data_IF_102000749350
#
_entry.id   IF_102000749350
#
_cell.length_a   1.000
_cell.length_b   1.000
_cell.length_c   1.000
_cell.angle_alpha   90.00
_cell.angle_beta   90.00
_cell.angle_gamma   90.00
#
_symmetry.space_group_name_H-M   'P 1'
#
loop_
_entity.id
_entity.type
_entity.pdbx_description
1 polymer ?
#
# COMPACT_ATOMS: atom_id res chain seq x y z
N UNK A 1 -30.36 26.75 -14.65
CA UNK A 1 -29.38 28.10 -13.68
C UNK A 1 -28.30 27.42 -12.53
N UNK A 2 -28.07 25.94 -12.64
CA UNK A 2 -27.31 25.56 -11.70
C UNK A 2 -25.56 25.62 -12.33
N UNK A 3 -25.34 24.97 -13.74
CA UNK A 3 -24.34 25.37 -14.31
C UNK A 3 -23.33 26.52 -14.82
N UNK A 4 -23.55 27.47 -14.03
CA UNK A 4 -22.52 28.85 -14.35
C UNK A 4 -21.93 28.53 -12.69
N UNK A 5 -22.69 28.80 -11.57
CA UNK A 5 -22.40 28.77 -10.29
C UNK A 5 -21.13 27.90 -9.80
N UNK A 6 -20.75 26.67 -10.57
CA UNK A 6 -19.56 25.72 -10.17
C UNK A 6 -18.25 25.98 -11.15
N UNK A 7 -18.37 27.02 -11.88
CA UNK A 7 -17.29 27.50 -12.78
C UNK A 7 -16.67 28.42 -12.02
N UNK A 8 -17.08 29.86 -11.77
CA UNK A 8 -16.88 30.97 -10.93
C UNK A 8 -15.92 30.54 -9.49
N UNK A 9 -16.61 29.22 -8.82
CA UNK A 9 -15.87 29.41 -7.59
C UNK A 9 -14.45 28.18 -7.58
N UNK A 10 -14.53 27.55 -9.10
CA UNK A 10 -13.02 26.82 -8.91
C UNK A 10 -12.34 28.10 -10.02
N UNK A 11 -13.00 29.19 -10.11
CA UNK A 11 -11.91 30.03 -10.87
C UNK A 11 -11.01 31.12 -9.67
N UNK A 12 -12.26 31.38 -8.76
CA UNK A 12 -11.62 32.29 -7.81
C UNK A 12 -10.70 31.23 -6.75
N UNK A 13 -11.20 30.07 -6.46
CA UNK A 13 -9.97 28.90 -5.84
C UNK A 13 -8.71 28.87 -6.10
N UNK A 14 -8.53 28.99 -8.10
CA UNK A 14 -7.43 29.10 -8.53
C UNK A 14 -6.94 30.38 -8.02
N UNK A 15 -7.70 31.19 -8.40
CA UNK A 15 -6.70 32.51 -7.98
C UNK A 15 -6.37 32.92 -7.12
N UNK A 16 -6.88 32.32 -5.53
CA UNK A 16 -6.55 32.49 -4.51
C UNK A 16 -5.41 31.79 -4.70
N UNK A 17 -4.81 30.59 -4.82
CA UNK A 17 -4.07 29.54 -4.60
C UNK A 17 -2.55 30.50 -5.51
N UNK A 18 -2.95 31.08 -6.37
CA UNK A 18 -1.71 31.64 -7.69
C UNK A 18 -1.37 33.06 -6.83
N UNK A 19 -2.37 33.79 -5.90
CA UNK A 19 -1.82 34.72 -5.22
C UNK A 19 -1.46 34.85 -4.11
N UNK A 20 -1.31 33.48 -3.49
CA UNK A 20 -0.98 32.58 -2.31
C UNK A 20 0.73 32.48 -2.51
N UNK A 21 0.40 31.70 -3.55
CA UNK A 21 2.07 31.11 -4.44
C UNK A 21 3.15 31.72 -4.40
N UNK A 22 2.38 33.46 -4.75
CA UNK A 22 3.45 34.32 -5.60
C UNK A 22 3.61 35.40 -5.08
N UNK A 23 2.86 35.34 -3.71
CA UNK A 23 3.20 36.99 -2.81
C UNK A 23 4.20 36.23 -1.31
N UNK A 24 3.95 34.57 -1.12
CA UNK A 24 4.70 34.22 -0.20
C UNK A 24 6.27 34.66 -0.10
N UNK A 25 7.18 34.65 0.71
CA UNK A 25 8.37 35.17 0.84
C UNK A 25 8.98 33.49 0.41
N UNK A 26 10.24 33.17 0.07
CA UNK A 26 10.47 31.94 -0.46
C UNK A 26 11.13 31.23 0.74
N UNK A 27 11.35 31.35 1.88
CA UNK A 27 11.21 31.03 2.23
C UNK A 27 9.89 29.68 3.13
N UNK A 28 9.15 30.55 2.87
CA UNK A 28 7.28 29.34 2.74
C UNK A 28 6.84 28.55 1.76
N UNK A 29 7.86 28.94 0.58
CA UNK A 29 7.31 27.61 -0.43
C UNK A 29 8.16 26.51 -0.46
N UNK A 30 9.03 26.29 0.30
CA UNK A 30 9.38 25.18 0.82
C UNK A 30 8.44 25.49 2.61
N UNK A 31 7.36 24.25 2.34
CA UNK A 31 7.06 23.89 3.58
C UNK A 31 7.96 22.36 3.67
N UNK A 32 8.82 22.70 4.80
CA UNK A 32 9.33 21.36 5.01
C UNK A 32 8.31 20.35 4.79
N UNK A 33 8.69 19.38 4.46
CA UNK A 33 7.66 17.99 4.41
C UNK A 33 8.33 17.74 5.62
N UNK A 34 7.38 18.16 6.28
CA UNK A 34 8.15 17.50 7.58
C UNK A 34 7.61 16.09 8.11
N UNK A 35 8.47 15.12 7.46
CA UNK A 35 8.41 13.58 7.99
C UNK A 35 8.17 13.72 8.90
N UNK A 36 6.63 13.45 9.62
CA UNK A 36 6.24 12.70 10.77
C UNK A 36 7.15 11.64 11.40
N UNK A 37 7.95 11.52 12.19
CA UNK A 37 8.66 10.57 12.90
C UNK A 37 7.59 9.16 12.71
N UNK A 38 8.15 8.37 12.06
CA UNK A 38 7.53 6.97 11.87
C UNK A 38 7.87 6.43 13.39
N UNK A 39 6.31 6.25 14.16
CA UNK A 39 6.91 5.89 15.37
C UNK A 39 5.55 4.91 15.64
N UNK A 40 4.88 4.43 14.98
CA UNK A 40 3.94 3.15 14.85
C UNK A 40 4.26 2.51 13.10
N UNK A 41 3.55 1.20 13.24
CA UNK A 41 3.68 0.21 12.11
C UNK A 41 2.86 0.58 10.95
N UNK A 42 1.71 1.82 12.00
CA UNK A 42 0.86 1.87 11.39
C UNK A 42 0.53 3.18 10.23
N UNK A 43 1.90 3.96 10.63
CA UNK A 43 2.46 5.53 10.07
C UNK A 43 3.14 4.75 8.44
N UNK A 44 3.40 3.80 8.31
CA UNK A 44 3.98 3.01 7.54
C UNK A 44 2.86 2.63 6.37
N UNK A 45 2.75 3.47 4.88
CA UNK A 45 1.92 3.27 3.49
C UNK A 45 1.91 1.98 3.52
N UNK A 46 2.68 1.07 3.66
CA UNK A 46 3.00 0.04 2.87
C UNK A 46 2.20 -0.94 3.53
N UNK A 47 2.35 -0.30 5.11
CA UNK A 47 1.18 -1.26 6.17
C UNK A 47 -0.44 -1.17 6.01
N UNK A 48 -0.53 -0.34 5.75
CA UNK A 48 -1.66 1.11 5.36
C UNK A 48 -2.34 -0.18 4.05
N UNK A 49 -1.86 0.03 3.02
CA UNK A 49 -2.06 -0.27 2.03
C UNK A 49 -2.02 -2.15 1.97
N UNK A 50 -1.40 -2.61 2.53
CA UNK A 50 -1.50 -4.20 3.21
C UNK A 50 -2.65 -4.42 3.81
N UNK A 51 -2.97 -3.73 4.48
CA UNK A 51 -4.05 -3.50 5.35
C UNK A 51 -5.20 -3.96 4.82
N UNK A 52 -5.44 -2.61 4.14
CA UNK A 52 -6.66 -2.26 3.30
C UNK A 52 -6.49 -3.37 2.14
N UNK A 53 -5.98 -3.80 1.72
CA UNK A 53 -6.11 -4.90 0.43
C UNK A 53 -6.41 -6.12 1.37
N UNK A 54 -5.45 -6.66 2.65
CA UNK A 54 -6.69 -7.79 3.43
C UNK A 54 -7.83 -7.62 3.18
N UNK A 55 -8.91 -6.23 3.86
CA UNK A 55 -9.96 -6.28 4.28
C UNK A 55 -10.80 -6.38 2.93
N UNK A 56 -9.92 -5.88 1.55
CA UNK A 56 -10.97 -6.09 0.23
C UNK A 56 -11.10 -7.34 0.09
N UNK A 57 -9.83 -8.16 0.22
CA UNK A 57 -9.96 -9.71 0.01
C UNK A 57 -11.18 -10.67 0.95
N UNK A 58 -11.04 -9.67 2.05
CA UNK A 58 -12.02 -10.83 3.32
C UNK A 58 -13.35 -10.12 2.37
N UNK A 59 -13.43 -9.00 1.98
CA UNK A 59 -15.39 -8.66 1.17
C UNK A 59 -15.29 -9.35 0.14
N UNK A 60 -14.17 -9.60 -0.71
CA UNK A 60 -14.25 -10.09 -2.06
C UNK A 60 -14.88 -11.24 -2.04
N UNK A 61 -16.29 -11.19 -2.93
CA UNK A 61 -17.06 -12.89 -2.64
C UNK A 61 -16.63 -13.49 -4.30
N UNK A 62 -16.29 -15.22 -3.76
CA UNK A 62 -15.67 -15.98 -5.05
C UNK A 62 -16.87 -16.78 -5.37
N UNK A 63 -16.93 -17.15 -6.59
CA UNK A 63 -17.97 -17.54 -7.12
C UNK A 63 -17.85 -19.08 -7.26
N UNK A 64 -18.73 -19.64 -6.45
CA UNK A 64 -19.01 -21.26 -6.49
C UNK A 64 -18.80 -21.46 -4.32
N UNK A 65 -19.16 -22.57 -4.07
CA UNK A 65 -19.21 -22.81 -2.37
C UNK A 65 -18.24 -23.69 -2.28
N UNK A 66 -17.68 -24.35 -3.11
CA UNK A 66 -16.48 -25.32 -3.09
C UNK A 66 -14.78 -24.19 -3.24
N UNK A 67 -15.14 -23.05 -3.66
CA UNK A 67 -13.69 -22.35 -3.68
C UNK A 67 -13.67 -21.90 -2.05
N UNK A 68 -14.32 -22.32 -1.04
CA UNK A 68 -13.91 -21.66 0.01
C UNK A 68 -12.70 -22.21 0.88
N UNK A 69 -12.05 -23.22 0.62
CA UNK A 69 -10.82 -23.39 0.51
C UNK A 69 -9.32 -22.31 0.78
N UNK A 70 -9.99 -22.37 -1.42
CA UNK A 70 -8.96 -21.61 -1.99
C UNK A 70 -9.37 -19.36 -1.17
N UNK A 71 -10.24 -19.54 -1.21
CA UNK A 71 -10.81 -18.24 -0.77
C UNK A 71 -10.58 -17.87 1.12
N UNK A 72 -10.60 -18.64 2.04
CA UNK A 72 -9.69 -18.73 3.12
C UNK A 72 -8.21 -18.75 3.16
N UNK A 73 -7.35 -19.59 2.08
CA UNK A 73 -6.16 -19.57 1.77
C UNK A 73 -5.51 -17.83 1.48
N UNK A 74 -6.52 -17.29 0.55
CA UNK A 74 -6.29 -15.95 -0.17
C UNK A 74 -6.35 -15.20 1.43
N UNK A 75 -7.46 -15.04 1.79
CA UNK A 75 -7.87 -14.13 2.98
C UNK A 75 -6.59 -14.58 4.10
N UNK A 76 -6.26 -15.34 4.44
CA UNK A 76 -5.30 -15.96 5.13
C UNK A 76 -4.17 -15.30 4.88
N UNK A 77 -3.27 -15.56 3.52
CA UNK A 77 -2.51 -15.20 3.23
C UNK A 77 -1.97 -13.39 2.93
N UNK A 78 -3.00 -12.67 2.57
CA UNK A 78 -2.90 -11.48 3.23
C UNK A 78 -3.10 -10.49 4.24
N UNK A 79 -4.02 -11.27 5.09
CA UNK A 79 -3.42 -10.80 6.71
C UNK A 79 -2.01 -11.12 7.19
N UNK A 80 -1.38 -12.29 6.52
CA UNK A 80 0.15 -12.29 6.75
C UNK A 80 0.78 -11.33 6.14
N UNK A 81 0.88 -10.82 4.99
CA UNK A 81 1.39 -9.40 4.54
C UNK A 81 1.53 -8.67 5.83
N UNK A 82 0.13 -8.05 6.35
CA UNK A 82 0.60 -7.15 7.06
C UNK A 82 0.57 -6.90 8.34
N UNK A 83 0.40 -8.41 9.10
CA UNK A 83 1.22 -8.45 10.15
C UNK A 83 2.79 -8.71 10.37
N UNK A 84 3.18 -9.39 9.24
CA UNK A 84 4.51 -9.42 9.16
C UNK A 84 5.22 -8.35 9.13
N UNK A 85 4.87 -7.30 8.33
CA UNK A 85 5.46 -5.89 8.40
C UNK A 85 4.57 -5.06 9.82
N UNK A 86 4.45 -5.29 10.16
CA UNK A 86 3.85 -4.66 11.32
C UNK A 86 4.91 -5.22 12.52
N UNK A 87 5.15 -6.89 12.78
CA UNK A 87 6.08 -7.79 13.64
C UNK A 87 7.81 -6.89 13.06
N UNK A 88 7.88 -6.78 11.95
CA UNK A 88 9.10 -6.38 11.59
C UNK A 88 9.43 -5.08 11.50
N UNK A 89 8.53 -3.80 11.55
CA UNK A 89 8.65 -2.96 12.71
C UNK A 89 8.88 -2.67 14.04
N UNK A 90 8.64 -3.25 14.77
CA UNK A 90 9.12 -3.92 16.12
C UNK A 90 10.28 -4.31 16.24
N UNK A 91 10.86 -4.75 15.10
CA UNK A 91 12.12 -5.63 15.80
C UNK A 91 13.03 -4.03 15.79
N UNK A 92 14.11 -4.94 16.93
CA UNK A 92 15.12 -3.44 16.86
C UNK A 92 16.70 -3.94 16.13
N UNK A 93 16.61 -4.93 15.70
CA UNK A 93 17.72 -5.68 14.88
C UNK A 93 17.44 -5.56 13.47
N UNK A 94 18.40 -4.86 12.81
CA UNK A 94 18.11 -5.17 11.43
C UNK A 94 17.95 -6.48 10.66
N UNK A 95 18.12 -7.25 11.34
CA UNK A 95 18.60 -8.49 10.54
C UNK A 95 17.29 -8.93 10.65
N UNK A 96 16.97 -9.17 11.76
CA UNK A 96 15.32 -9.97 12.35
C UNK A 96 14.53 -9.09 11.89
N UNK A 97 14.58 -7.74 11.18
CA UNK A 97 13.72 -6.49 11.03
C UNK A 97 13.52 -6.88 9.27
N UNK A 98 14.69 -7.34 8.64
CA UNK A 98 14.57 -7.54 7.14
C UNK A 98 14.19 -8.91 7.37
N UNK A 99 14.60 -10.10 7.59
CA UNK A 99 13.92 -11.25 7.47
C UNK A 99 12.18 -11.28 7.94
N UNK A 100 11.50 -10.37 8.88
CA UNK A 100 10.64 -10.67 8.46
C UNK A 100 9.97 -9.59 7.43
N UNK A 101 10.45 -9.05 6.68
CA UNK A 101 9.78 -7.91 5.57
C UNK A 101 10.07 -8.40 4.43
N UNK A 102 11.63 -9.55 4.39
CA UNK A 102 11.42 -10.79 3.33
C UNK A 102 10.31 -11.74 3.44
N UNK A 103 9.46 -12.40 5.13
CA UNK A 103 8.52 -12.80 4.88
C UNK A 103 7.50 -12.39 4.44
N UNK A 104 7.16 -10.91 4.39
CA UNK A 104 5.57 -10.34 3.89
C UNK A 104 5.96 -10.18 2.53
N UNK A 105 7.53 -10.46 2.14
CA UNK A 105 7.68 -10.36 0.34
C UNK A 105 7.03 -11.70 -0.18
N UNK A 106 7.72 -12.59 0.30
CA UNK A 106 7.09 -14.42 0.25
C UNK A 106 5.99 -14.39 0.25
N UNK A 107 4.83 -13.80 0.88
CA UNK A 107 3.68 -13.89 1.55
C UNK A 107 2.79 -12.95 0.19
N UNK A 108 3.41 -12.05 -0.34
CA UNK A 108 2.70 -11.21 -1.27
C UNK A 108 2.80 -11.76 -2.54
N UNK A 109 4.03 -12.61 -2.88
CA UNK A 109 4.23 -13.81 -3.95
C UNK A 109 3.53 -14.50 -3.99
N UNK A 110 3.49 -15.60 -2.54
CA UNK A 110 2.43 -16.79 -2.71
C UNK A 110 0.84 -16.19 -3.24
N UNK A 111 0.63 -14.80 -2.61
CA UNK A 111 -0.74 -13.99 -2.92
C UNK A 111 -1.00 -13.96 -4.64
N UNK A 112 -0.08 -13.80 -5.08
CA UNK A 112 0.44 -13.17 -6.64
C UNK A 112 -0.23 -14.88 -7.38
N UNK A 113 0.40 -16.05 -7.04
CA UNK A 113 -0.23 -17.25 -7.23
C UNK A 113 -1.74 -17.32 -7.53
N UNK A 114 -1.97 -17.48 -6.06
CA UNK A 114 -3.70 -17.83 -5.33
C UNK A 114 -4.27 -16.88 -6.02
N UNK A 115 -4.45 -15.25 -6.62
CA UNK A 115 -5.22 -14.45 -7.06
C UNK A 115 -5.20 -14.99 -8.66
N UNK A 116 -4.05 -15.36 -9.52
CA UNK A 116 -3.90 -15.95 -10.36
C UNK A 116 -5.03 -17.71 -10.59
N UNK A 117 -4.74 -18.09 -9.82
CA UNK A 117 -5.13 -19.55 -9.72
C UNK A 117 -6.75 -19.37 -9.72
N UNK A 118 -7.44 -18.41 -8.84
CA UNK A 118 -8.29 -18.07 -8.72
C UNK A 118 -9.08 -17.61 -9.76
N UNK A 119 -8.83 -16.73 -10.59
CA UNK A 119 -9.12 -15.76 -11.90
C UNK A 119 -9.14 -16.83 -12.60
N UNK A 120 -8.30 -18.30 -12.89
CA UNK A 120 -8.20 -19.01 -14.05
C UNK A 120 -9.38 -20.17 -14.02
N UNK A 121 -9.87 -20.10 -12.86
CA UNK A 121 -10.62 -21.24 -12.09
C UNK A 121 -12.48 -20.10 -12.29
N UNK A 122 -12.34 -18.91 -12.61
CA UNK A 122 -13.22 -18.31 -12.89
C UNK A 122 -13.91 -18.11 -11.61
N UNK A 123 -13.66 -17.73 -10.23
CA UNK A 123 -13.77 -17.29 -8.89
C UNK A 123 -13.33 -15.70 -8.78
N UNK A 124 -13.00 -15.14 -9.44
CA UNK A 124 -12.82 -13.47 -9.30
C UNK A 124 -13.50 -12.49 -10.52
N UNK A 125 -14.47 -11.48 -10.23
CA UNK A 125 -14.50 -10.55 -10.94
C UNK A 125 -13.60 -9.08 -11.10
N UNK A 126 -13.35 -9.42 -10.27
CA UNK A 126 -11.98 -7.77 -10.19
C UNK A 126 -10.64 -8.22 -9.92
N UNK A 127 -9.85 -9.58 -10.72
CA UNK A 127 -8.83 -9.54 -10.68
C UNK A 127 -7.96 -8.17 -10.82
N UNK A 128 -8.06 -7.89 -12.17
CA UNK A 128 -6.93 -6.61 -12.40
C UNK A 128 -6.89 -5.73 -11.54
N UNK A 129 -8.00 -5.44 -10.70
CA UNK A 129 -7.64 -4.23 -9.54
C UNK A 129 -7.03 -4.94 -8.46
N UNK A 130 -7.40 -6.64 -8.16
CA UNK A 130 -6.61 -7.21 -7.30
C UNK A 130 -5.42 -7.59 -7.37
N UNK A 131 -4.64 -7.45 -9.16
CA UNK A 131 -3.45 -7.94 -9.14
C UNK A 131 -2.46 -6.52 -9.35
N UNK A 132 -2.82 -5.51 -9.88
CA UNK A 132 -2.74 -3.93 -9.58
C UNK A 132 -2.29 -3.43 -8.38
N UNK A 133 -3.41 -3.81 -7.13
CA UNK A 133 -3.30 -3.83 -6.11
C UNK A 133 -2.09 -3.97 -5.10
N UNK A 134 -1.82 -5.68 -5.43
CA UNK A 134 -0.63 -6.49 -5.22
C UNK A 134 0.27 -6.20 -5.44
N UNK A 135 0.40 -5.94 -6.71
CA UNK A 135 1.76 -5.51 -7.46
C UNK A 135 2.36 -4.03 -6.53
N UNK A 136 1.58 -3.00 -6.51
CA UNK A 136 2.23 -1.94 -5.97
C UNK A 136 2.42 -1.87 -4.17
N UNK A 137 1.56 -2.92 -3.58
CA UNK A 137 2.13 -3.33 -2.74
C UNK A 137 3.70 -4.00 -2.38
N UNK A 138 3.59 -4.70 -3.53
CA UNK A 138 5.10 -5.85 -3.50
C UNK A 138 6.22 -4.86 -4.00
N UNK A 139 6.00 -3.68 -4.56
CA UNK A 139 7.24 -2.90 -5.05
C UNK A 139 7.27 -2.13 -3.66
N UNK A 140 6.79 -1.49 -2.99
CA UNK A 140 6.58 -0.74 -1.68
C UNK A 140 7.53 -1.72 -0.40
N UNK A 141 7.17 -3.16 -0.69
CA UNK A 141 7.75 -3.91 0.21
C UNK A 141 9.19 -4.15 0.03
N UNK A 142 9.63 -4.21 -1.39
CA UNK A 142 10.95 -4.36 -1.94
C UNK A 142 11.71 -2.96 -1.49
N UNK A 143 10.95 -1.76 -1.60
CA UNK A 143 11.41 -0.53 -0.85
C UNK A 143 11.92 -0.14 0.14
N UNK A 144 11.03 -0.65 1.13
CA UNK A 144 10.83 -1.24 2.70
C UNK A 144 12.12 -1.99 2.97
N UNK A 145 12.44 -3.19 2.22
CA UNK A 145 13.61 -4.37 2.55
C UNK A 145 14.96 -3.41 2.14
N UNK A 146 14.82 -3.12 1.00
CA UNK A 146 16.36 -2.02 0.28
C UNK A 146 16.56 -1.06 1.68
N UNK A 147 15.31 -0.08 1.82
CA UNK A 147 16.10 1.28 2.84
C UNK A 147 15.90 -0.06 4.43
N UNK A 148 16.28 -0.94 4.62
CA UNK A 148 16.97 -1.06 6.01
C UNK A 148 17.63 -2.01 5.55
N UNK A 149 18.40 -2.48 4.29
CA UNK A 149 19.69 -3.48 3.98
C UNK A 149 20.58 -3.15 4.58
N UNK A 150 21.48 -3.33 4.54
CA UNK A 150 23.43 -2.95 5.18
C UNK A 150 23.67 -2.36 3.54
N UNK A 151 24.45 -1.54 3.78
CA UNK A 151 25.07 -0.84 2.14
C UNK A 151 26.01 -2.28 1.67
N UNK A 152 25.98 -1.81 0.53
CA UNK A 152 26.92 -3.01 0.09
C UNK A 152 28.12 -3.16 0.42
N UNK A 153 28.97 -4.03 0.97
CA UNK A 153 30.68 -3.95 1.16
C UNK A 153 30.91 -3.54 -0.40
N UNK A 154 31.67 -2.25 -0.19
CA UNK A 154 32.78 -1.93 -1.48
C UNK A 154 34.43 -3.19 -0.87
N UNK A 155 34.32 -3.93 -2.05
CA UNK A 155 35.00 -4.96 -2.63
C UNK A 155 36.13 -3.82 -2.67
#
# INVERSE_FOLDING_TARGET
MFHRMLCFKVLEFLLEIHIFINNAPLTERITPMVFAKVESYRDLIVWQKSHEFAIELFKTKFAKKASEPLAAKIRERAAVVAQTIAIGFKRRGKKDKLYRYRGALAAIQELEYLLLLANDLGLLKNFAKLAEERESIERMIKGLIHSNSPAPERK
#
